data_IF_513573413448
#
_entry.id   IF_513573413448
#
_cell.length_a   1.000
_cell.length_b   1.000
_cell.length_c   1.000
_cell.angle_alpha   90.00
_cell.angle_beta   90.00
_cell.angle_gamma   90.00
#
_symmetry.space_group_name_H-M   'P 1'
#
loop_
_entity.id
_entity.type
_entity.pdbx_description
1 polymer ?
#
# COMPACT_ATOMS: atom_id res chain seq x y z
N UNK A 1 -24.15 -16.27 -47.12
CA UNK A 1 -23.64 -15.76 -46.83
C UNK A 1 -23.11 -15.73 -44.91
N UNK A 2 -21.45 -15.75 -45.70
CA UNK A 2 -20.54 -15.80 -44.14
C UNK A 2 -20.55 -14.83 -43.80
N UNK A 3 -21.15 -14.29 -42.52
CA UNK A 3 -20.80 -13.05 -41.66
C UNK A 3 -19.14 -13.46 -41.63
N UNK A 4 -18.51 -12.58 -41.98
CA UNK A 4 -17.01 -12.53 -41.69
C UNK A 4 -17.07 -11.84 -40.29
N UNK A 5 -17.25 -11.99 -39.02
CA UNK A 5 -17.21 -10.78 -37.91
C UNK A 5 -15.37 -10.92 -38.01
N UNK A 6 -15.48 -9.66 -38.42
CA UNK A 6 -14.06 -8.88 -37.73
C UNK A 6 -14.14 -8.00 -36.74
N UNK A 7 -13.65 -9.19 -35.81
CA UNK A 7 -13.05 -9.10 -34.82
C UNK A 7 -11.99 -7.71 -34.69
N UNK A 8 -12.30 -6.80 -34.30
CA UNK A 8 -11.14 -5.43 -33.94
C UNK A 8 -10.40 -6.16 -32.94
N UNK A 9 -9.48 -6.78 -33.40
CA UNK A 9 -8.28 -6.89 -32.47
C UNK A 9 -7.36 -5.91 -31.77
N UNK A 10 -8.40 -5.60 -30.53
CA UNK A 10 -7.99 -4.68 -29.87
C UNK A 10 -6.44 -4.87 -29.14
N UNK A 11 -5.90 -4.03 -28.67
CA UNK A 11 -4.65 -4.31 -27.90
C UNK A 11 -4.55 -4.98 -26.56
N UNK A 12 -4.46 -6.25 -26.71
CA UNK A 12 -4.66 -6.85 -25.48
C UNK A 12 -3.29 -6.17 -24.20
N UNK A 13 -3.45 -5.97 -23.22
CA UNK A 13 -2.37 -5.98 -22.35
C UNK A 13 -2.24 -7.28 -21.72
N UNK A 14 -1.02 -6.97 -20.65
CA UNK A 14 -1.29 -8.30 -20.02
C UNK A 14 -2.07 -8.50 -19.00
N UNK A 15 -2.75 -8.39 -18.44
CA UNK A 15 -3.58 -8.66 -17.31
C UNK A 15 -4.88 -9.58 -18.95
N UNK A 16 -5.20 -9.02 -19.59
CA UNK A 16 -6.19 -9.78 -20.44
C UNK A 16 -5.32 -11.16 -20.90
N UNK A 17 -4.03 -11.44 -21.09
CA UNK A 17 -3.64 -12.24 -21.50
C UNK A 17 -2.83 -13.30 -21.23
N UNK A 18 -2.47 -12.85 -19.78
CA UNK A 18 -1.57 -13.73 -18.98
C UNK A 18 -2.39 -14.86 -18.43
N UNK A 19 -1.38 -16.31 -18.36
CA UNK A 19 -1.98 -17.49 -17.89
C UNK A 19 -1.91 -17.12 -16.08
N UNK A 20 -3.31 -18.04 -15.50
CA UNK A 20 -3.64 -17.58 -14.07
C UNK A 20 -2.61 -18.69 -13.42
N UNK A 21 -0.78 -19.11 -13.89
CA UNK A 21 -0.17 -19.73 -13.04
C UNK A 21 0.96 -19.28 -13.61
N UNK A 22 1.29 -18.84 -12.19
CA UNK A 22 2.61 -18.19 -12.03
C UNK A 22 3.75 -18.91 -12.51
N UNK A 23 3.91 -19.73 -12.18
CA UNK A 23 5.70 -20.38 -12.52
C UNK A 23 5.51 -20.51 -13.74
N UNK A 24 4.69 -20.73 -14.50
CA UNK A 24 4.77 -20.53 -16.34
C UNK A 24 5.46 -19.04 -16.80
N UNK A 25 4.91 -18.02 -15.63
CA UNK A 25 5.16 -16.64 -16.08
C UNK A 25 6.93 -16.71 -15.49
N UNK A 26 7.63 -17.18 -14.47
CA UNK A 26 8.30 -17.13 -14.00
C UNK A 26 9.60 -17.76 -14.36
N UNK A 27 9.28 -19.11 -15.37
CA UNK A 27 10.01 -20.11 -16.61
C UNK A 27 10.37 -18.97 -17.01
N UNK A 28 9.13 -18.86 -18.21
CA UNK A 28 9.59 -17.91 -19.49
C UNK A 28 10.29 -16.93 -19.05
N UNK A 29 10.44 -16.33 -17.79
CA UNK A 29 11.24 -15.13 -17.89
C UNK A 29 12.95 -15.45 -16.98
N UNK A 30 12.75 -16.34 -16.57
CA UNK A 30 14.42 -17.51 -16.58
C UNK A 30 14.81 -17.65 -17.42
N UNK A 31 14.28 -18.39 -18.35
CA UNK A 31 14.77 -18.76 -19.69
C UNK A 31 14.98 -18.10 -20.52
N UNK A 32 14.15 -16.33 -20.78
CA UNK A 32 15.10 -15.49 -21.23
C UNK A 32 16.19 -14.85 -20.90
N UNK A 33 16.10 -14.69 -19.55
CA UNK A 33 17.27 -14.24 -18.54
C UNK A 33 18.92 -15.05 -19.19
N UNK A 34 18.85 -16.60 -18.62
CA UNK A 34 19.29 -17.43 -18.96
C UNK A 34 20.04 -16.97 -20.35
N UNK A 35 19.05 -17.01 -21.78
CA UNK A 35 19.43 -16.65 -23.32
C UNK A 35 20.24 -14.87 -23.03
N UNK A 36 20.33 -13.79 -22.00
CA UNK A 36 20.46 -12.82 -21.95
C UNK A 36 21.47 -13.30 -21.88
N UNK A 37 22.39 -13.40 -21.13
CA UNK A 37 23.08 -13.76 -20.56
C UNK A 37 24.23 -14.79 -21.27
N UNK A 38 24.31 -15.76 -21.92
CA UNK A 38 24.84 -16.32 -23.15
C UNK A 38 25.26 -15.01 -24.42
N UNK A 39 24.52 -14.56 -24.42
CA UNK A 39 23.94 -13.82 -25.74
C UNK A 39 25.88 -12.75 -26.18
N UNK A 40 25.88 -13.55 -27.24
CA UNK A 40 27.92 -12.47 -27.31
C UNK A 40 27.31 -11.10 -27.98
N UNK A 41 28.22 -9.87 -27.56
CA UNK A 41 28.04 -8.53 -27.99
C UNK A 41 27.91 -8.08 -29.21
N UNK A 42 28.09 -9.20 -30.20
CA UNK A 42 27.32 -9.19 -31.90
C UNK A 42 26.30 -8.84 -32.05
N UNK A 43 25.33 -8.87 -31.35
CA UNK A 43 23.66 -8.74 -31.77
C UNK A 43 22.67 -8.15 -30.61
N UNK A 44 22.73 -6.57 -30.20
CA UNK A 44 22.20 -5.97 -28.95
C UNK A 44 21.00 -6.26 -29.51
N UNK A 45 20.11 -6.49 -28.29
CA UNK A 45 18.71 -6.00 -28.70
C UNK A 45 18.46 -4.71 -27.61
N UNK A 46 17.76 -3.85 -28.33
CA UNK A 46 16.98 -2.87 -27.45
C UNK A 46 15.57 -2.73 -27.12
N UNK A 47 15.20 -2.17 -26.00
CA UNK A 47 14.10 -1.93 -26.10
C UNK A 47 13.41 -0.45 -25.95
N UNK A 48 11.93 -0.29 -26.71
CA UNK A 48 11.72 1.07 -27.17
C UNK A 48 10.96 1.82 -26.14
N UNK A 49 11.39 2.67 -24.91
CA UNK A 49 10.51 3.27 -24.51
C UNK A 49 9.59 4.20 -25.24
N UNK A 50 8.42 4.19 -25.10
CA UNK A 50 7.22 5.46 -24.93
C UNK A 50 8.21 6.73 -24.89
N UNK A 51 7.97 7.43 -26.13
CA UNK A 51 8.94 8.78 -26.31
C UNK A 51 10.06 7.98 -26.63
N UNK A 52 9.80 6.97 -27.61
CA UNK A 52 11.65 7.10 -28.57
C UNK A 52 12.97 6.89 -28.47
N UNK A 53 13.23 7.21 -27.12
CA UNK A 53 14.19 6.59 -26.57
C UNK A 53 14.61 4.75 -26.32
N UNK A 54 15.47 4.44 -27.03
CA UNK A 54 16.15 2.78 -26.64
C UNK A 54 17.28 2.68 -25.92
N UNK A 55 16.47 1.58 -25.29
CA UNK A 55 17.31 1.30 -23.91
C UNK A 55 18.08 -0.43 -24.44
N UNK A 56 19.19 -0.55 -24.15
CA UNK A 56 20.10 -1.71 -24.65
C UNK A 56 19.75 -2.85 -23.40
N UNK A 57 19.24 -3.79 -23.76
CA UNK A 57 18.59 -4.95 -23.09
C UNK A 57 20.46 -6.27 -22.52
N UNK A 58 20.81 -5.50 -21.58
CA UNK A 58 22.22 -6.23 -20.73
C UNK A 58 21.78 -6.46 -19.47
N UNK A 59 22.41 -7.64 -18.91
CA UNK A 59 22.26 -8.03 -17.71
C UNK A 59 22.49 -7.17 -16.80
N UNK A 60 23.92 -6.03 -17.30
CA UNK A 60 24.10 -4.46 -16.24
C UNK A 60 22.26 -4.17 -15.65
N UNK A 61 21.17 -4.42 -16.73
CA UNK A 61 20.04 -3.36 -16.83
C UNK A 61 19.05 -4.47 -16.31
N UNK A 62 18.91 -5.54 -15.98
CA UNK A 62 18.27 -6.78 -15.96
C UNK A 62 17.98 -7.37 -14.29
N UNK A 63 16.95 -7.38 -13.58
CA UNK A 63 16.99 -7.89 -12.26
C UNK A 63 15.70 -8.25 -11.99
N UNK A 64 15.76 -9.72 -11.32
CA UNK A 64 14.39 -10.07 -10.99
C UNK A 64 13.75 -9.61 -9.04
N UNK A 65 12.60 -9.00 -9.27
CA UNK A 65 12.06 -8.81 -8.30
C UNK A 65 11.21 -9.26 -7.54
N UNK A 66 11.19 -9.75 -6.11
CA UNK A 66 10.10 -10.66 -5.81
C UNK A 66 8.35 -10.04 -5.71
N UNK A 67 7.49 -10.59 -6.04
CA UNK A 67 6.01 -10.17 -6.03
C UNK A 67 5.16 -10.61 -4.72
N UNK A 68 6.11 -11.27 -3.83
CA UNK A 68 5.41 -11.56 -2.81
C UNK A 68 6.12 -11.83 -1.59
N UNK A 69 5.74 -10.90 -0.23
CA UNK A 69 6.88 -11.21 0.41
C UNK A 69 7.06 -12.43 1.47
N UNK A 70 6.29 -13.26 1.61
CA UNK A 70 6.47 -14.49 2.21
C UNK A 70 7.51 -15.48 1.16
N UNK A 71 6.76 -15.25 -0.12
CA UNK A 71 7.59 -16.52 -1.16
C UNK A 71 8.46 -15.60 -1.99
N UNK A 72 9.72 -15.67 -1.95
CA UNK A 72 11.11 -15.16 -2.77
C UNK A 72 10.93 -15.88 -3.49
N UNK A 73 10.87 -16.67 -4.06
CA UNK A 73 10.95 -18.08 -5.25
C UNK A 73 9.86 -17.34 -6.24
N UNK A 74 8.60 -16.57 -6.38
CA UNK A 74 7.88 -15.85 -7.34
C UNK A 74 8.67 -14.44 -7.41
N UNK A 75 9.35 -14.46 -8.36
CA UNK A 75 10.18 -13.83 -9.25
C UNK A 75 9.46 -12.88 -10.71
N UNK A 76 9.36 -11.70 -10.94
CA UNK A 76 9.19 -10.96 -12.23
C UNK A 76 10.60 -10.18 -12.70
N UNK A 77 11.25 -10.96 -13.92
CA UNK A 77 12.27 -9.81 -14.85
C UNK A 77 11.42 -8.42 -15.09
N UNK A 78 12.27 -7.57 -14.56
CA UNK A 78 12.11 -6.01 -14.15
C UNK A 78 13.44 -5.54 -15.48
N UNK A 79 13.12 -4.49 -16.45
CA UNK A 79 14.11 -3.94 -16.68
C UNK A 79 14.56 -2.30 -16.52
N UNK A 80 15.73 -1.92 -15.65
CA UNK A 80 15.79 -0.62 -15.04
C UNK A 80 16.46 -0.01 -15.99
N UNK A 81 16.33 1.63 -15.83
CA UNK A 81 17.29 2.50 -16.20
C UNK A 81 18.29 2.32 -16.01
N UNK A 82 19.41 2.22 -17.08
CA UNK A 82 21.17 1.77 -16.73
C UNK A 82 21.24 3.37 -15.89
N UNK A 83 20.98 4.73 -16.28
CA UNK A 83 21.43 5.57 -15.65
C UNK A 83 20.70 6.07 -14.16
N UNK A 84 19.05 5.10 -14.01
CA UNK A 84 18.99 5.40 -12.63
C UNK A 84 18.35 3.89 -12.16
N UNK A 85 19.10 3.45 -11.56
CA UNK A 85 18.77 1.41 -11.87
C UNK A 85 17.67 1.42 -10.27
N UNK A 86 17.49 2.77 -9.52
CA UNK A 86 16.10 2.45 -9.13
C UNK A 86 15.10 2.18 -9.99
N UNK A 87 14.93 2.87 -11.52
CA UNK A 87 14.05 3.19 -11.75
C UNK A 87 13.61 1.78 -12.70
N UNK A 88 12.51 1.50 -12.35
CA UNK A 88 11.91 0.34 -13.41
C UNK A 88 11.42 0.85 -14.66
N UNK A 89 11.59 0.54 -16.02
CA UNK A 89 11.00 0.66 -17.42
C UNK A 89 10.03 -0.12 -18.01
N UNK A 90 10.17 -1.48 -17.54
CA UNK A 90 9.40 -2.68 -18.12
C UNK A 90 9.93 -4.17 -17.52
N UNK A 91 8.57 -4.87 -17.82
CA UNK A 91 8.53 -5.57 -17.22
C UNK A 91 8.28 -6.76 -18.09
N UNK A 92 9.34 -8.52 -18.40
CA UNK A 92 9.27 -9.16 -18.43
C UNK A 92 7.89 -10.03 -18.45
N UNK A 93 6.72 -9.77 -19.55
CA UNK A 93 5.94 -10.77 -19.43
C UNK A 93 5.32 -11.53 -20.58
N UNK A 94 4.88 -12.79 -20.47
CA UNK A 94 4.41 -13.67 -21.65
C UNK A 94 5.03 -13.33 -23.00
N UNK A 95 6.59 -13.43 -22.51
CA UNK A 95 7.70 -13.96 -23.82
C UNK A 95 7.64 -12.16 -24.53
N UNK A 96 7.85 -11.16 -23.98
CA UNK A 96 7.63 -9.80 -24.43
C UNK A 96 8.27 -8.87 -23.00
N UNK A 97 8.63 -7.92 -23.72
CA UNK A 97 8.74 -6.78 -23.01
C UNK A 97 8.03 -6.35 -22.55
N UNK A 98 7.09 -5.45 -21.75
CA UNK A 98 5.84 -4.52 -21.69
C UNK A 98 6.29 -3.60 -20.69
N UNK A 99 5.94 -2.02 -20.80
CA UNK A 99 6.20 -0.63 -20.58
C UNK A 99 5.45 -0.89 -19.25
N UNK A 100 6.14 -0.33 -18.24
CA UNK A 100 4.76 -0.04 -17.03
C UNK A 100 3.58 0.29 -17.11
N UNK A 101 3.13 1.62 -17.88
CA UNK A 101 2.05 1.85 -18.11
C UNK A 101 1.07 0.86 -18.76
N UNK A 102 1.26 -0.19 -19.53
CA UNK A 102 0.71 -0.77 -20.23
C UNK A 102 0.01 -2.02 -19.22
N UNK A 103 1.21 -1.98 -18.34
CA UNK A 103 0.86 -3.45 -17.42
C UNK A 103 -0.51 -2.98 -16.73
N UNK A 104 -0.28 -1.41 -16.20
CA UNK A 104 -1.25 -1.18 -15.40
C UNK A 104 -3.09 -0.76 -16.21
N UNK A 105 -3.14 -1.43 -17.66
CA UNK A 105 -4.45 -1.57 -18.39
C UNK A 105 -4.59 -2.44 -18.79
N UNK A 106 -6.08 -2.60 -19.14
CA UNK A 106 -6.92 -3.53 -19.81
C UNK A 106 -7.74 -3.24 -21.29
N UNK A 107 -7.98 -4.06 -21.77
CA UNK A 107 -8.45 -4.43 -22.81
C UNK A 107 -10.50 -4.61 -22.31
N UNK A 108 -10.29 -5.22 -21.66
CA UNK A 108 -11.48 -5.71 -21.10
C UNK A 108 -12.47 -4.48 -19.92
N UNK A 109 -13.58 -4.37 -21.03
CA UNK A 109 -14.46 -3.41 -20.61
C UNK A 109 -15.17 -3.58 -19.81
N UNK A 110 -15.08 -4.75 -19.26
CA UNK A 110 -16.22 -5.35 -17.57
C UNK A 110 -15.10 -5.00 -16.79
N UNK A 111 -13.72 -4.27 -16.94
CA UNK A 111 -12.92 -4.11 -15.88
C UNK A 111 -13.40 -2.77 -15.55
N UNK A 112 -14.28 -2.24 -14.37
CA UNK A 112 -14.67 -0.92 -14.51
C UNK A 112 -15.37 -1.15 -12.44
N UNK A 113 -14.28 0.08 -12.00
CA UNK A 113 -14.60 0.57 -10.88
C UNK A 113 -13.86 -0.29 -9.73
N UNK A 114 -14.45 -0.97 -8.75
CA UNK A 114 -13.56 -1.26 -7.47
C UNK A 114 -13.76 -3.10 -7.71
N UNK A 115 -12.78 -3.58 -7.77
CA UNK A 115 -12.58 -4.60 -8.11
C UNK A 115 -11.99 -5.82 -7.62
N UNK A 116 -12.26 -6.82 -6.63
CA UNK A 116 -11.31 -7.77 -6.06
C UNK A 116 -9.74 -8.12 -6.91
N UNK A 117 -8.58 -7.95 -6.34
CA UNK A 117 -7.70 -8.82 -7.27
C UNK A 117 -8.46 -10.39 -6.90
N UNK A 118 -7.86 -11.27 -7.70
CA UNK A 118 -8.43 -12.52 -7.63
C UNK A 118 -7.16 -13.37 -9.00
N UNK A 119 -6.42 -12.97 -9.96
CA UNK A 119 -6.32 -13.86 -10.88
C UNK A 119 -4.51 -13.12 -10.38
N UNK A 120 -3.23 -14.14 -11.42
CA UNK A 120 -1.96 -13.87 -11.24
C UNK A 120 -1.87 -12.60 -12.00
N UNK A 121 -2.60 -12.28 -12.89
CA UNK A 121 -2.46 -10.78 -13.44
C UNK A 121 -3.11 -9.60 -12.66
N UNK A 122 -3.90 -9.69 -12.51
CA UNK A 122 -4.40 -8.83 -11.40
C UNK A 122 -3.25 -8.36 -10.20
N UNK A 123 -2.64 -10.02 -9.68
CA UNK A 123 -1.89 -9.16 -8.90
C UNK A 123 -0.42 -8.52 -9.28
N UNK A 124 -0.09 -8.95 -10.51
CA UNK A 124 1.05 -8.16 -11.16
C UNK A 124 0.64 -6.78 -11.09
N UNK A 125 -0.42 -6.39 -11.67
CA UNK A 125 -0.91 -5.24 -12.02
C UNK A 125 -1.14 -4.55 -10.23
N UNK A 126 -1.19 -5.20 -9.04
CA UNK A 126 -1.35 -4.43 -7.76
C UNK A 126 0.30 -4.73 -7.23
N UNK A 127 1.20 -5.46 -7.59
CA UNK A 127 2.44 -5.50 -7.42
C UNK A 127 3.03 -4.44 -8.73
N UNK A 128 2.73 -3.55 -9.48
CA UNK A 128 3.13 -2.47 -10.37
C UNK A 128 3.07 -1.58 -9.57
N UNK A 129 1.44 -1.38 -9.06
CA UNK A 129 0.91 -0.08 -8.53
C UNK A 129 1.98 0.27 -7.13
N UNK A 130 1.59 -0.78 -6.58
CA UNK A 130 2.20 -0.84 -4.95
C UNK A 130 3.96 -0.27 -4.81
N UNK A 131 4.75 -1.68 -5.98
CA UNK A 131 6.30 -1.46 -5.47
C UNK A 131 7.09 -0.45 -6.03
N UNK A 132 6.56 -0.57 -7.41
CA UNK A 132 7.19 0.28 -8.34
C UNK A 132 6.48 1.88 -8.82
N UNK A 133 5.03 1.93 -9.01
CA UNK A 133 4.34 3.18 -9.10
C UNK A 133 4.57 3.71 -7.97
N UNK A 134 3.87 3.49 -6.98
CA UNK A 134 4.16 3.78 -5.75
C UNK A 134 5.16 4.34 -5.17
N UNK A 135 5.53 3.46 -4.89
CA UNK A 135 7.16 2.68 -4.45
C UNK A 135 8.38 3.17 -4.86
N UNK A 136 8.47 3.42 -6.11
CA UNK A 136 9.13 4.15 -6.86
C UNK A 136 9.25 5.40 -7.50
N UNK A 137 8.01 5.15 -8.33
CA UNK A 137 8.01 6.23 -9.52
C UNK A 137 7.62 7.89 -8.68
N UNK A 138 5.84 7.16 -7.93
CA UNK A 138 5.16 8.13 -7.31
C UNK A 138 5.94 8.78 -5.73
N UNK A 139 6.92 8.22 -5.68
CA UNK A 139 7.43 8.14 -3.98
C UNK A 139 8.15 9.75 -3.98
N UNK A 140 7.78 10.54 -3.15
CA UNK A 140 7.92 11.40 -2.08
C UNK A 140 9.53 11.52 -1.92
N UNK A 141 10.70 12.11 -2.28
CA UNK A 141 12.09 12.26 -1.95
C UNK A 141 12.81 11.88 -0.56
N UNK A 142 11.62 12.53 0.39
CA UNK A 142 12.73 12.36 2.14
C UNK A 142 12.47 11.35 2.83
N UNK A 143 11.78 9.87 2.57
CA UNK A 143 11.64 8.94 3.28
C UNK A 143 12.26 7.81 3.23
N UNK A 144 13.20 7.42 3.39
CA UNK A 144 14.20 5.89 3.55
C UNK A 144 13.01 4.81 3.59
N UNK A 145 12.21 4.75 3.49
CA UNK A 145 10.77 3.71 3.83
C UNK A 145 10.99 2.83 2.69
N UNK A 146 11.62 1.75 2.52
CA UNK A 146 11.47 0.66 1.37
C UNK A 146 9.72 -0.08 1.85
N UNK A 147 9.36 0.18 0.46
CA UNK A 147 8.04 -0.42 0.29
C UNK A 147 8.11 -2.22 0.28
N UNK A 148 7.52 -2.58 0.85
CA UNK A 148 7.33 -4.11 1.08
C UNK A 148 6.22 -4.70 0.41
N UNK A 149 6.67 -5.67 -0.60
CA UNK A 149 5.56 -6.31 -1.28
C UNK A 149 4.79 -6.71 -0.71
N UNK A 150 3.53 -6.89 -0.83
CA UNK A 150 2.35 -7.41 0.01
C UNK A 150 2.36 -9.37 -0.20
N UNK A 151 1.63 -9.79 0.82
CA UNK A 151 1.18 -11.37 1.02
C UNK A 151 0.44 -11.55 -0.24
N UNK A 152 1.27 -12.65 -0.78
CA UNK A 152 0.26 -13.77 -1.81
C UNK A 152 -1.76 -13.79 -1.42
N UNK A 153 -1.82 -13.61 -0.38
CA UNK A 153 -3.06 -13.60 0.32
C UNK A 153 -3.58 -12.60 0.70
N UNK A 154 -2.71 -11.32 0.64
CA UNK A 154 -3.34 -9.80 0.83
C UNK A 154 -4.89 -9.77 0.05
N UNK A 155 -5.87 -9.23 0.93
CA UNK A 155 -7.06 -9.02 0.71
C UNK A 155 -7.02 -7.31 -0.21
N UNK A 156 -7.47 -7.65 -1.46
CA UNK A 156 -7.17 -6.27 -2.03
C UNK A 156 -7.51 -5.75 -2.92
N UNK A 157 -8.50 -4.74 -3.40
CA UNK A 157 -9.42 -4.47 -5.20
C UNK A 157 -8.58 -2.87 -5.42
N UNK A 158 -8.67 -3.55 -6.46
CA UNK A 158 -7.99 -2.29 -7.77
C UNK A 158 -9.42 -1.36 -8.45
N UNK A 159 -9.04 -0.14 -8.59
CA UNK A 159 -9.90 0.67 -9.18
C UNK A 159 -9.56 1.30 -10.26
N UNK A 160 -10.73 0.39 -11.47
CA UNK A 160 -10.48 0.27 -13.05
C UNK A 160 -10.99 1.50 -13.27
N UNK A 161 -11.27 2.39 -14.28
CA UNK A 161 -11.71 3.27 -15.39
C UNK A 161 -11.24 3.82 -16.34
N UNK A 162 -11.74 3.66 -17.66
CA UNK A 162 -11.35 3.93 -18.68
C UNK A 162 -10.25 2.69 -19.36
N UNK A 163 -10.23 0.78 -18.62
CA UNK A 163 -9.40 0.85 -19.05
C UNK A 163 -7.99 0.89 -18.34
N UNK A 164 -7.99 1.90 -17.29
CA UNK A 164 -6.60 1.86 -16.43
C UNK A 164 -6.78 1.50 -14.99
N UNK A 165 -5.76 1.28 -14.61
CA UNK A 165 -5.61 0.71 -13.17
C UNK A 165 -5.68 2.12 -11.94
N UNK A 166 -6.26 2.63 -11.68
CA UNK A 166 -6.16 4.34 -11.67
C UNK A 166 -6.02 4.09 -9.76
N UNK A 167 -5.81 3.30 -8.92
CA UNK A 167 -5.92 2.78 -7.67
C UNK A 167 -6.32 1.88 -7.27
N UNK A 168 -5.57 1.51 -5.63
CA UNK A 168 -5.91 0.27 -4.91
C UNK A 168 -6.06 0.32 -3.60
N UNK A 169 -6.39 -0.38 -2.74
CA UNK A 169 -6.18 -0.76 -1.66
C UNK A 169 -6.27 -2.16 -0.87
N UNK A 170 -5.90 -2.50 -0.03
CA UNK A 170 -5.71 -3.61 0.83
C UNK A 170 -6.30 -3.18 2.20
N UNK A 171 -6.56 -4.86 2.35
CA UNK A 171 -7.72 -4.81 3.96
C UNK A 171 -6.22 -6.02 4.47
N UNK A 172 -6.27 -5.83 5.86
CA UNK A 172 -6.23 -6.90 7.05
C UNK A 172 -7.14 -7.57 7.57
N UNK A 173 -7.84 -8.40 6.83
CA UNK A 173 -8.97 -8.99 7.30
C UNK A 173 -8.91 -10.02 8.86
N UNK A 174 -9.66 -9.44 9.56
CA UNK A 174 -10.22 -10.17 11.15
C UNK A 174 -9.76 -11.18 11.32
N UNK A 175 -9.03 -11.86 11.98
CA UNK A 175 -8.35 -13.05 12.22
C UNK A 175 -6.82 -13.59 11.64
N UNK A 176 -6.68 -12.58 10.39
CA UNK A 176 -5.23 -12.67 9.75
C UNK A 176 -3.96 -12.28 10.69
N UNK A 177 -3.03 -12.58 10.63
CA UNK A 177 -1.71 -12.65 11.44
C UNK A 177 -1.41 -10.67 10.98
N UNK A 178 -0.66 -10.36 12.33
CA UNK A 178 0.01 -9.18 12.57
C UNK A 178 1.49 -8.98 12.16
N UNK A 179 2.10 -10.07 12.32
CA UNK A 179 3.36 -10.61 11.44
C UNK A 179 3.43 -12.08 11.65
N UNK A 180 4.36 -12.27 10.76
CA UNK A 180 4.61 -14.08 10.77
C UNK A 180 5.77 -14.36 12.08
N UNK A 181 6.31 -13.55 12.76
CA UNK A 181 7.15 -13.88 14.12
C UNK A 181 6.06 -13.71 15.63
N UNK A 182 4.92 -13.16 15.53
CA UNK A 182 3.64 -13.13 16.52
C UNK A 182 2.25 -13.83 16.25
N UNK A 183 2.12 -14.61 17.22
CA UNK A 183 0.69 -15.24 17.18
C UNK A 183 -0.81 -13.89 17.03
N UNK A 184 0.07 -12.95 17.16
CA UNK A 184 -1.13 -12.10 17.17
C UNK A 184 -2.23 -11.63 15.94
N UNK A 185 -3.69 -11.80 15.90
CA UNK A 185 -4.24 -11.97 14.83
C UNK A 185 -5.26 -10.15 15.03
N UNK A 186 -5.38 -9.66 13.75
CA UNK A 186 -6.25 -8.47 13.27
C UNK A 186 -7.80 -9.03 14.27
N UNK A 187 -7.97 -7.96 14.64
CA UNK A 187 -9.61 -7.74 15.90
C UNK A 187 -10.56 -7.69 15.14
N UNK A 188 -10.30 -6.96 14.50
CA UNK A 188 -11.16 -6.12 13.59
C UNK A 188 -10.64 -5.96 11.70
N UNK A 189 -11.71 -5.60 10.75
CA UNK A 189 -11.10 -5.72 9.60
C UNK A 189 -10.21 -3.92 9.44
N UNK A 190 -9.42 -4.10 8.82
CA UNK A 190 -8.16 -2.66 8.71
C UNK A 190 -8.23 -2.72 7.52
N UNK A 191 -8.16 -1.16 7.12
CA UNK A 191 -7.87 -0.81 5.81
C UNK A 191 -6.65 -0.34 5.67
N UNK A 192 -5.65 -1.37 5.60
CA UNK A 192 -3.88 -0.91 5.45
C UNK A 192 -3.24 -0.03 4.74
N UNK A 193 -3.48 -0.03 3.07
CA UNK A 193 -2.94 0.10 2.30
C UNK A 193 -3.76 1.10 1.31
N UNK A 194 -3.65 2.47 0.83
CA UNK A 194 -4.83 2.95 -0.03
C UNK A 194 -3.52 3.55 -0.80
N UNK A 195 -3.76 3.68 -1.96
CA UNK A 195 -3.53 4.40 -3.16
C UNK A 195 -3.66 4.66 -4.72
N UNK A 196 -3.90 6.07 -4.50
CA UNK A 196 -4.34 6.92 -6.26
C UNK A 196 -3.32 7.55 -7.05
N UNK A 197 -2.84 7.03 -8.06
CA UNK A 197 -1.84 7.40 -9.17
C UNK A 197 -2.51 9.21 -9.11
N UNK A 198 -1.49 9.32 -9.15
CA UNK A 198 -0.99 11.09 -8.92
C UNK A 198 -2.24 11.70 -10.04
N UNK A 199 -1.85 11.35 -11.38
CA UNK A 199 -2.53 12.10 -12.55
C UNK A 199 -4.33 11.41 -12.29
N UNK A 200 -4.91 10.90 -10.79
CA UNK A 200 -6.18 10.90 -10.61
C UNK A 200 -6.72 11.10 -9.34
N UNK A 201 -5.67 11.50 -8.50
CA UNK A 201 -6.13 12.26 -7.33
C UNK A 201 -7.14 13.35 -7.40
N UNK A 202 -7.72 13.52 -6.45
CA UNK A 202 -8.22 15.32 -6.65
C UNK A 202 -10.38 15.00 -7.53
N UNK A 203 -10.70 13.49 -7.49
CA UNK A 203 -11.37 12.85 -7.98
C UNK A 203 -12.43 12.11 -7.64
N UNK A 204 -12.42 12.06 -6.27
CA UNK A 204 -13.47 11.69 -5.38
C UNK A 204 -12.76 10.08 -4.90
N UNK A 205 -11.85 9.84 -5.78
CA UNK A 205 -11.79 8.42 -5.45
C UNK A 205 -11.49 7.75 -3.79
N UNK A 206 -11.10 8.37 -3.11
CA UNK A 206 -11.11 7.95 -1.83
C UNK A 206 -11.92 8.00 -1.19
N UNK A 207 -12.99 8.98 -1.53
CA UNK A 207 -14.38 8.66 -0.91
C UNK A 207 -15.25 7.28 -1.27
N UNK A 208 -14.69 6.80 -2.62
CA UNK A 208 -15.35 5.84 -3.56
C UNK A 208 -14.73 4.82 -2.58
N UNK A 209 -13.47 4.56 -2.39
CA UNK A 209 -12.62 3.43 -1.24
C UNK A 209 -13.14 3.46 -0.17
N UNK A 210 -13.38 4.89 0.66
CA UNK A 210 -13.73 4.50 1.90
C UNK A 210 -15.50 3.93 1.85
N UNK A 211 -16.42 4.36 1.30
CA UNK A 211 -17.72 3.71 0.60
C UNK A 211 -17.52 2.08 0.64
N UNK A 212 -16.42 1.43 -0.49
CA UNK A 212 -16.65 0.54 -0.78
C UNK A 212 -16.23 -0.08 0.36
N UNK A 213 -15.09 -0.10 1.38
CA UNK A 213 -14.91 -0.61 2.01
C UNK A 213 -15.76 -0.85 3.46
N UNK A 214 -16.44 0.55 3.80
CA UNK A 214 -17.31 0.21 4.62
C UNK A 214 -18.76 -0.72 4.49
N UNK A 215 -19.09 -0.72 2.99
CA UNK A 215 -19.87 -1.41 2.29
C UNK A 215 -19.50 -3.26 2.21
N UNK A 216 -18.17 -3.31 2.47
CA UNK A 216 -18.09 -4.65 2.34
C UNK A 216 -17.63 -5.11 3.37
N UNK A 217 -17.90 -4.71 4.50
CA UNK A 217 -17.87 -5.33 6.03
C UNK A 217 -18.83 -4.45 6.71
N UNK A 218 -20.17 -4.73 6.17
CA UNK A 218 -21.24 -3.88 6.75
C UNK A 218 -21.98 -4.28 8.12
N UNK A 219 -21.12 -5.53 8.40
CA UNK A 219 -21.75 -6.55 9.64
C UNK A 219 -20.94 -6.06 10.75
N UNK A 220 -19.80 -5.42 10.29
CA UNK A 220 -18.72 -5.05 11.68
C UNK A 220 -18.76 -3.88 12.24
N UNK A 221 -19.29 -4.09 13.41
CA UNK A 221 -19.28 -2.86 14.64
C UNK A 221 -18.16 -2.13 14.26
N UNK A 222 -16.76 -2.42 14.28
CA UNK A 222 -16.14 -1.63 14.42
C UNK A 222 -15.15 -1.63 12.63
N UNK A 223 -14.32 -0.62 12.09
CA UNK A 223 -13.50 -1.01 11.39
C UNK A 223 -12.15 -0.13 11.58
N UNK A 224 -10.96 -0.27 11.01
CA UNK A 224 -9.76 0.04 11.04
C UNK A 224 -9.14 1.04 10.07
N UNK A 225 -8.49 1.77 10.46
CA UNK A 225 -7.76 2.62 9.01
C UNK A 225 -5.93 2.25 9.59
N UNK A 226 -4.97 1.77 9.41
CA UNK A 226 -4.00 1.80 9.37
C UNK A 226 -3.11 2.73 9.91
N UNK A 227 -3.40 2.91 11.48
CA UNK A 227 -1.70 4.05 12.12
C UNK A 227 -0.69 4.11 11.44
N UNK A 228 -0.27 5.44 11.08
CA UNK A 228 -0.66 6.75 11.36
C UNK A 228 -1.41 6.78 10.00
N UNK A 229 -2.43 7.49 10.14
CA UNK A 229 -3.24 7.95 8.97
C UNK A 229 -2.44 9.11 8.57
N UNK A 230 -2.54 9.05 6.72
CA UNK A 230 -2.28 10.81 6.64
C UNK A 230 -2.72 11.69 6.44
N UNK A 231 -2.30 13.21 6.48
CA UNK A 231 -2.53 14.29 6.46
C UNK A 231 -4.00 14.34 5.21
N UNK A 232 -3.93 13.46 4.04
CA UNK A 232 -4.33 13.70 2.56
C UNK A 232 -5.68 12.58 3.18
N UNK A 233 -5.28 11.33 3.49
CA UNK A 233 -6.19 10.59 4.19
C UNK A 233 -7.51 10.71 5.11
N UNK A 234 -6.25 11.97 6.25
CA UNK A 234 -7.62 12.11 6.95
C UNK A 234 -8.67 12.69 6.81
N UNK A 235 -8.45 13.93 5.75
CA UNK A 235 -9.39 14.94 4.98
C UNK A 235 -9.80 13.96 4.42
N UNK A 236 -9.89 13.35 3.79
CA UNK A 236 -11.17 11.97 2.95
C UNK A 236 -11.55 11.74 4.50
N UNK A 237 -11.16 11.35 5.28
CA UNK A 237 -12.39 10.54 6.36
C UNK A 237 -12.83 11.81 6.84
N UNK A 238 -12.51 12.74 7.01
CA UNK A 238 -13.25 14.15 7.97
C UNK A 238 -14.35 14.73 7.04
N UNK A 239 -14.26 14.32 5.62
CA UNK A 239 -15.38 14.38 4.28
C UNK A 239 -16.79 13.62 4.76
N UNK A 240 -15.93 12.61 4.38
CA UNK A 240 -16.57 11.29 4.92
C UNK A 240 -17.56 10.87 5.90
N UNK A 241 -17.03 11.32 7.13
CA UNK A 241 -17.74 11.19 8.27
C UNK A 241 -18.58 12.37 8.33
N UNK A 242 -18.13 13.59 7.86
CA UNK A 242 -19.90 14.14 7.45
C UNK A 242 -20.70 14.31 6.80
N UNK A 243 -20.33 13.49 5.51
CA UNK A 243 -21.87 12.90 4.87
C UNK A 243 -22.49 11.35 5.14
N UNK A 244 -21.97 11.01 5.95
CA UNK A 244 -22.19 9.48 6.08
C UNK A 244 -21.66 9.14 8.13
N UNK A 245 -23.57 10.03 8.53
CA UNK A 245 -23.49 9.93 9.96
C UNK A 245 -23.37 8.25 10.32
N UNK A 246 -23.73 7.29 10.05
CA UNK A 246 -23.66 5.73 10.14
C UNK A 246 -22.23 5.61 10.46
N UNK A 247 -21.40 6.30 10.02
CA UNK A 247 -19.66 5.36 10.03
C UNK A 247 -18.90 6.26 10.84
N UNK A 248 -19.93 7.26 11.87
CA UNK A 248 -18.84 8.20 12.47
C UNK A 248 -18.40 7.00 14.07
N UNK A 249 -18.86 6.30 14.62
CA UNK A 249 -18.78 5.65 15.44
C UNK A 249 -18.30 3.86 15.26
N UNK A 250 -17.65 3.50 13.75
CA UNK A 250 -17.63 2.22 13.09
C UNK A 250 -15.93 2.68 12.79
N UNK A 251 -15.22 3.81 12.69
CA UNK A 251 -14.04 4.17 11.53
C UNK A 251 -12.83 4.76 12.75
N UNK A 252 -12.15 3.78 13.08
CA UNK A 252 -10.71 3.82 13.92
C UNK A 252 -9.89 4.00 13.70
N UNK A 253 -8.91 5.08 13.66
CA UNK A 253 -7.58 4.59 13.71
C UNK A 253 -6.60 3.49 14.42
N UNK A 254 -6.46 2.56 13.98
CA UNK A 254 -6.16 1.47 14.56
C UNK A 254 -4.04 1.04 14.25
N UNK A 255 -3.83 1.10 15.29
CA UNK A 255 -2.10 0.29 15.82
C UNK A 255 -3.08 -1.39 15.67
N UNK A 256 -2.19 -2.39 15.08
CA UNK A 256 -2.23 -3.50 15.24
C UNK A 256 -1.77 -4.53 16.71
N UNK A 257 -2.91 -5.26 16.99
CA UNK A 257 -3.59 -6.03 16.48
C UNK A 257 -5.27 -5.07 16.49
N UNK A 258 -5.28 -3.94 17.05
CA UNK A 258 -6.34 -3.09 17.21
C UNK A 258 -7.40 -3.56 18.15
N UNK A 259 -6.34 -3.86 19.63
CA UNK A 259 -7.59 -3.87 20.68
C UNK A 259 -7.76 -2.61 21.09
N UNK A 260 -8.67 -2.30 22.11
CA UNK A 260 -9.05 -1.29 22.58
C UNK A 260 -8.15 -0.14 23.01
N UNK A 261 -7.53 -0.62 23.47
CA UNK A 261 -6.07 0.53 23.64
C UNK A 261 -5.34 1.16 22.79
N UNK A 262 -5.63 0.24 21.26
CA UNK A 262 -4.70 0.45 19.59
C UNK A 262 -5.50 1.05 19.14
N UNK A 263 -6.78 1.69 19.31
CA UNK A 263 -7.90 2.06 18.55
C UNK A 263 -8.38 3.78 18.93
N UNK A 264 -8.25 4.89 18.05
CA UNK A 264 -8.41 6.25 18.15
C UNK A 264 -9.92 6.34 16.99
N UNK A 265 -10.65 6.75 17.91
CA UNK A 265 -12.06 7.34 17.12
C UNK A 265 -11.47 8.36 16.17
N UNK A 266 -12.13 8.45 14.55
CA UNK A 266 -11.28 9.27 14.11
C UNK A 266 -12.32 10.43 14.05
N UNK A 267 -13.78 10.19 14.22
CA UNK A 267 -14.71 11.10 14.39
C UNK A 267 -14.32 12.10 15.28
N UNK A 268 -14.11 11.33 16.42
CA UNK A 268 -13.80 12.23 17.78
C UNK A 268 -12.43 12.81 17.76
N UNK A 269 -11.12 12.48 17.08
CA UNK A 269 -10.35 13.52 16.60
C UNK A 269 -10.33 14.81 16.12
N UNK A 270 -11.76 14.64 14.91
CA UNK A 270 -11.69 15.53 13.82
C UNK A 270 -13.10 16.62 14.83
N UNK A 271 -13.57 16.32 15.73
CA UNK A 271 -14.43 17.31 16.28
C UNK A 271 -13.69 18.31 17.46
N UNK A 272 -11.98 17.39 17.94
CA UNK A 272 -11.43 18.37 18.91
C UNK A 272 -10.16 18.84 18.46
N UNK A 273 -10.06 18.54 16.91
CA UNK A 273 -9.12 19.81 16.30
C UNK A 273 -9.72 21.19 16.23
N UNK A 274 -11.00 21.31 15.99
CA UNK A 274 -11.39 23.03 16.18
C UNK A 274 -11.01 23.58 17.58
N UNK A 275 -10.87 22.62 18.92
CA UNK A 275 -10.77 23.33 19.97
C UNK A 275 -9.32 23.48 20.27
N UNK A 276 -8.37 23.28 19.28
CA UNK A 276 -7.07 23.15 19.68
C UNK A 276 -6.36 24.66 18.81
N UNK A 277 -5.77 25.45 20.25
CA UNK A 277 -5.70 26.77 19.36
C UNK A 277 -4.28 27.16 18.74
N UNK A 278 -4.12 27.89 17.16
CA UNK A 278 -2.74 28.06 16.74
C UNK A 278 -1.37 27.74 17.56
N UNK A 279 -1.74 28.23 18.63
CA UNK A 279 -0.37 28.52 19.09
C UNK A 279 -0.20 26.91 20.13
N UNK A 280 -1.05 26.03 20.66
CA UNK A 280 -0.82 25.01 20.62
C UNK A 280 -0.47 23.93 19.79
N UNK A 281 -0.06 24.17 18.62
CA UNK A 281 1.16 23.53 17.78
C UNK A 281 2.29 23.97 17.24
N UNK A 282 2.50 25.00 17.90
CA UNK A 282 3.95 25.46 17.50
C UNK A 282 4.65 24.87 18.97
N UNK A 283 4.43 24.52 20.18
CA UNK A 283 5.15 24.14 21.12
C UNK A 283 5.13 22.70 21.47
N UNK A 284 4.43 22.00 20.49
CA UNK A 284 4.58 20.14 20.80
C UNK A 284 4.89 19.96 19.52
N UNK A 285 6.42 19.14 19.92
CA UNK A 285 6.83 18.26 19.37
C UNK A 285 5.88 16.92 18.94
N UNK A 286 5.94 15.74 18.29
CA UNK A 286 4.75 14.61 17.50
C UNK A 286 4.91 14.12 18.63
N UNK A 287 5.51 13.79 19.39
CA UNK A 287 5.46 12.65 21.31
C UNK A 287 4.60 13.21 21.53
N UNK A 288 4.21 13.89 22.11
CA UNK A 288 3.55 15.25 23.11
C UNK A 288 1.84 14.87 22.52
N UNK A 289 1.80 15.17 21.13
CA UNK A 289 0.55 15.51 20.82
C UNK A 289 -0.34 14.45 20.77
N UNK A 290 0.30 12.69 20.52
CA UNK A 290 -0.11 11.57 20.44
C UNK A 290 -0.75 11.22 22.02
N UNK A 291 0.20 11.91 22.65
CA UNK A 291 -0.22 11.51 24.49
C UNK A 291 -1.59 12.28 25.38
N UNK A 292 -1.10 13.95 24.62
CA UNK A 292 -2.42 14.14 24.91
C UNK A 292 -3.99 14.16 24.44
N UNK A 293 -3.81 13.88 22.86
CA UNK A 293 -4.64 13.54 22.05
C UNK A 293 -5.54 12.08 22.86
N UNK A 294 -4.49 11.27 23.47
CA UNK A 294 -5.34 9.36 23.97
C UNK A 294 -5.60 10.32 25.12
N UNK A 295 -5.17 11.02 25.84
CA UNK A 295 -5.74 11.33 27.27
C UNK A 295 -6.88 12.15 26.98
N UNK A 296 -6.93 13.15 26.40
CA UNK A 296 -8.54 13.84 26.33
C UNK A 296 -9.46 12.70 25.27
N UNK A 297 -9.26 12.06 24.33
CA UNK A 297 -10.13 10.84 23.79
C UNK A 297 -10.24 10.04 25.05
N UNK A 298 -10.00 9.73 25.90
CA UNK A 298 -10.25 8.66 26.75
C UNK A 298 -11.15 9.10 27.96
N UNK A 299 -10.61 10.82 28.19
CA UNK A 299 -11.60 11.16 29.13
C UNK A 299 -13.35 11.73 28.87
N UNK A 300 -12.81 12.22 27.55
CA UNK A 300 -14.41 12.46 26.62
C UNK A 300 -14.97 10.97 26.28
N UNK A 301 -14.35 10.01 25.87
CA UNK A 301 -15.38 8.71 26.42
C UNK A 301 -15.91 8.13 27.31
N UNK A 302 -15.35 8.46 28.60
CA UNK A 302 -15.63 8.22 29.90
C UNK A 302 -16.94 8.85 30.16
N UNK A 303 -16.83 10.39 29.65
CA UNK A 303 -18.20 11.60 29.95
C UNK A 303 -19.18 10.94 29.21
N UNK A 304 -19.29 10.20 27.94
CA UNK A 304 -20.45 9.84 27.40
C UNK A 304 -20.80 8.90 27.50
N UNK A 305 -20.33 8.01 28.52
CA UNK A 305 -20.86 6.69 28.79
C UNK A 305 -21.71 6.80 30.57
N UNK A 306 -21.50 8.13 30.73
CA UNK A 306 -22.05 8.54 32.42
C UNK A 306 -21.60 7.81 33.88
N UNK A 307 -20.00 7.11 33.21
CA UNK A 307 -19.24 7.15 34.83
C UNK A 307 -18.40 8.39 35.14
N UNK A 308 -18.26 8.41 36.70
CA UNK A 308 -18.22 9.18 37.67
C UNK A 308 -16.20 9.39 37.54
N UNK A 309 -16.08 10.57 37.05
CA UNK A 309 -14.35 10.54 36.85
C UNK A 309 -13.37 10.83 38.18
N UNK A 310 -13.88 9.88 39.23
CA UNK A 310 -13.39 10.07 40.32
C UNK A 310 -12.25 9.18 40.54
N UNK A 311 -12.03 8.19 40.18
CA UNK A 311 -11.41 6.84 40.32
C UNK A 311 -10.09 6.33 39.16
N UNK A 312 -9.49 7.50 38.50
CA UNK A 312 -8.41 6.86 37.77
C UNK A 312 -7.46 8.32 37.93
N UNK A 313 -6.86 8.42 38.83
CA UNK A 313 -5.62 9.08 38.70
C UNK A 313 -4.55 8.07 39.98
N UNK A 314 -4.31 7.32 39.48
CA UNK A 314 -2.66 6.76 39.82
C UNK A 314 -1.89 5.66 38.66
N UNK A 315 -1.56 5.75 37.84
CA UNK A 315 -0.30 4.78 37.47
C UNK A 315 0.59 5.66 36.89
N UNK A 316 2.03 5.77 37.44
CA UNK A 316 2.79 6.08 37.04
C UNK A 316 3.41 5.60 35.59
N UNK A 317 3.36 6.24 34.51
CA UNK A 317 4.36 5.66 33.19
C UNK A 317 5.59 5.91 33.12
N UNK A 318 6.69 5.15 33.53
CA UNK A 318 8.14 5.01 32.90
C UNK A 318 8.13 5.11 31.74
N UNK A 319 8.83 5.90 31.23
CA UNK A 319 8.95 6.00 29.78
C UNK A 319 10.39 6.11 29.54
N UNK A 320 11.18 5.23 28.69
CA UNK A 320 12.62 5.42 28.82
C UNK A 320 13.33 6.16 27.76
N UNK A 321 13.84 7.08 27.52
CA UNK A 321 14.34 8.64 27.10
C UNK A 321 14.90 7.60 25.90
N UNK A 322 14.67 8.31 24.39
CA UNK A 322 15.41 8.65 23.33
C UNK A 322 15.36 9.35 22.32
N UNK A 323 16.45 10.07 22.44
CA UNK A 323 16.22 11.52 21.45
C UNK A 323 16.43 11.25 20.05
N UNK A 324 15.69 11.87 19.24
CA UNK A 324 15.79 12.07 17.94
C UNK A 324 15.19 13.30 17.16
N UNK A 325 16.21 14.51 16.64
CA UNK A 325 15.99 15.77 16.19
C UNK A 325 15.20 15.25 14.70
N UNK A 326 14.83 16.58 14.06
CA UNK A 326 14.57 16.65 12.79
C UNK A 326 13.05 16.94 12.09
N UNK A 327 12.37 18.37 12.13
CA UNK A 327 12.01 19.36 11.02
C UNK A 327 11.11 18.66 9.83
N UNK A 328 9.91 18.99 9.98
CA UNK A 328 8.84 19.25 8.95
C UNK A 328 9.10 19.43 7.68
N UNK A 329 8.12 18.84 6.77
CA UNK A 329 7.05 19.67 5.60
C UNK A 329 6.53 18.39 4.79
N UNK A 330 5.20 18.62 4.97
CA UNK A 330 4.61 18.50 3.73
C UNK A 330 3.62 17.05 2.88
N UNK A 331 2.26 16.72 3.78
CA UNK A 331 1.21 16.51 2.58
C UNK A 331 1.78 15.47 1.48
N UNK A 332 1.74 14.09 1.68
CA UNK A 332 0.93 13.34 0.31
C UNK A 332 0.35 12.14 1.07
N UNK A 333 -0.84 11.46 0.13
CA UNK A 333 -1.12 10.78 0.39
C UNK A 333 -0.20 9.50 0.32
N UNK A 334 -0.50 8.50 1.79
CA UNK A 334 0.49 7.82 2.00
C UNK A 334 -0.29 7.10 3.68
N UNK A 335 -0.89 6.47 3.19
CA UNK A 335 -1.16 5.33 4.33
C UNK A 335 0.06 4.60 4.48
N UNK A 336 1.29 4.70 5.53
CA UNK A 336 2.39 4.30 5.59
C UNK A 336 1.95 2.46 6.11
N UNK A 337 2.46 1.75 5.40
CA UNK A 337 2.59 -0.08 5.70
C UNK A 337 3.69 0.45 6.97
N UNK A 338 3.37 -0.10 7.86
CA UNK A 338 4.75 -0.33 8.95
C UNK A 338 5.66 -1.03 8.85
N UNK A 339 6.46 -1.04 9.43
CA UNK A 339 7.86 -1.53 9.20
C UNK A 339 7.58 -2.39 10.33
N UNK A 340 8.28 -3.32 10.27
CA UNK A 340 8.25 -4.22 11.43
C UNK A 340 9.81 -4.66 11.55
N UNK A 341 10.38 -3.56 12.58
CA UNK A 341 11.42 -2.84 12.51
C UNK A 341 12.02 -4.44 13.77
N UNK A 342 12.52 -5.58 13.01
CA UNK A 342 13.28 -6.44 13.71
C UNK A 342 14.88 -6.02 13.81
N UNK A 343 15.19 -5.12 14.77
CA UNK A 343 16.47 -5.06 15.46
C UNK A 343 17.12 -6.63 15.27
N UNK A 344 18.49 -6.60 14.74
CA UNK A 344 19.36 -7.99 14.79
C UNK A 344 19.60 -7.74 16.39
N UNK A 345 19.28 -8.36 17.03
CA UNK A 345 20.73 -8.80 18.34
C UNK A 345 21.86 -9.64 17.84
N UNK A 346 22.55 -8.88 18.14
CA UNK A 346 24.11 -8.77 18.18
C UNK A 346 24.10 -9.93 18.99
N UNK A 347 24.42 -11.12 18.98
CA UNK A 347 24.93 -12.43 19.59
C UNK A 347 26.72 -12.26 20.27
N UNK A 348 26.91 -11.89 21.41
CA UNK A 348 27.87 -11.60 21.91
C UNK A 348 28.64 -13.37 21.84
N UNK A 349 29.35 -13.94 21.34
CA UNK A 349 29.88 -15.53 21.48
C UNK A 349 31.54 -14.58 22.09
N UNK A 350 30.86 -14.94 23.74
CA UNK A 350 31.98 -15.10 24.66
C UNK A 350 32.60 -16.74 24.39
N UNK A 351 34.25 -16.68 23.91
CA UNK A 351 35.12 -17.49 24.07
C UNK A 351 35.22 -17.65 25.10
N UNK A 352 35.33 -18.82 26.19
CA UNK A 352 36.06 -19.21 27.12
C UNK A 352 36.92 -20.84 27.03
N UNK A 353 37.49 -21.09 26.82
CA UNK A 353 38.60 -22.55 26.82
C UNK A 353 37.86 -23.47 26.80
#
# INVERSE_FOLDING_TARGET
MTLCIILSIGHLYPVDILADNPEVIQEAAEAYYEKLLQRSSSSPEFFSIPGGEKVKLEDSCVCFLPVYREDPKYKILVLTDPQAKERVLAIYLNQSWWPIEDIVKTADSSREGLMQVQTSGERIVLFVLNSIIFGMLERSSANDTFFVSHSAKESAKIFWRNGDAVAFYTVKIKGSLCDVNTSQCYLLPVLDTVFVRRKYRRCGLGMKILHDFCQSFVTEDALGISCPISADMYQVCHRFLQTHPEEQDRLWEVEAPGDWSQRVSIWLKIQLEPALSESDYLNFTGKSYASLMMTKCCFLSLAAHGESAKQVVQHDVFLPDSEMTGTSQLSRWVVVCRKSTVRPQSGYLSSSM
#
